data_IF_240474678322
#
_entry.id   IF_240474678322
#
_cell.length_a   1.000
_cell.length_b   1.000
_cell.length_c   1.000
_cell.angle_alpha   90.00
_cell.angle_beta   90.00
_cell.angle_gamma   90.00
#
_symmetry.space_group_name_H-M   'P 1'
#
loop_
_entity.id
_entity.type
_entity.pdbx_description
1 polymer ?
#
# COMPACT_ATOMS: atom_id res chain seq x y z
N UNK A 1 -27.92 -2.90 17.83
CA UNK A 1 -27.13 -3.15 18.83
C UNK A 1 -25.59 -3.69 17.98
N UNK A 2 -24.90 -2.91 17.97
CA UNK A 2 -23.58 -3.36 17.39
C UNK A 2 -22.49 -3.38 18.18
N UNK A 3 -21.90 -4.24 18.00
CA UNK A 3 -20.57 -4.62 19.50
C UNK A 3 -19.81 -4.19 19.44
N UNK A 4 -18.96 -3.56 20.88
CA UNK A 4 -18.08 -2.63 21.01
C UNK A 4 -16.20 -3.27 20.87
N UNK A 5 -16.03 -3.47 19.83
CA UNK A 5 -14.75 -3.68 19.11
C UNK A 5 -14.20 -3.36 18.13
N UNK A 6 -14.93 -2.82 17.19
CA UNK A 6 -14.11 -2.06 15.99
C UNK A 6 -13.60 -0.53 16.60
N UNK A 7 -12.58 -0.60 17.42
CA UNK A 7 -11.55 0.39 17.46
C UNK A 7 -11.34 1.31 16.24
N UNK A 8 -11.79 2.96 16.28
CA UNK A 8 -11.21 3.80 15.85
C UNK A 8 -10.65 4.12 14.40
N UNK A 9 -12.11 4.38 13.65
CA UNK A 9 -11.49 4.79 11.95
C UNK A 9 -12.84 4.92 11.69
N UNK A 10 -13.70 5.67 11.29
CA UNK A 10 -14.48 5.96 10.14
C UNK A 10 -15.73 5.14 10.51
N UNK A 11 -17.12 6.33 10.95
CA UNK A 11 -17.97 5.88 11.19
C UNK A 11 -19.10 5.12 10.65
N UNK A 12 -18.94 5.39 8.90
CA UNK A 12 -19.60 5.40 7.48
C UNK A 12 -19.10 4.42 6.83
N UNK A 13 -18.25 3.50 6.48
CA UNK A 13 -18.01 3.04 5.55
C UNK A 13 -17.99 1.25 5.74
N UNK A 14 -18.66 0.40 5.97
CA UNK A 14 -18.47 -0.98 6.46
C UNK A 14 -17.21 -1.78 4.90
N UNK A 15 -16.51 -1.42 4.25
CA UNK A 15 -16.11 -1.72 3.23
C UNK A 15 -14.04 -1.66 3.67
N UNK A 16 -13.82 -2.35 3.48
CA UNK A 16 -11.95 -1.97 2.85
C UNK A 16 -11.59 -1.21 1.82
N UNK A 17 -10.94 -0.04 2.18
CA UNK A 17 -9.76 0.73 1.59
C UNK A 17 -8.59 0.67 0.50
N UNK A 18 -8.57 0.02 -0.37
CA UNK A 18 -7.26 -0.32 -0.90
C UNK A 18 -6.69 0.78 -1.86
N UNK A 19 -5.46 1.16 -1.71
CA UNK A 19 -5.03 2.05 -2.45
C UNK A 19 -4.02 1.54 -3.42
N UNK A 20 -3.91 1.89 -4.21
CA UNK A 20 -3.23 1.75 -5.87
C UNK A 20 -2.01 2.80 -6.05
N UNK A 21 -0.80 2.63 -5.44
CA UNK A 21 0.23 3.58 -5.27
C UNK A 21 1.11 3.60 -7.17
N UNK A 22 0.67 2.47 -7.41
CA UNK A 22 1.77 2.30 -9.04
C UNK A 22 0.32 3.36 -9.73
N UNK A 23 -0.70 3.02 -10.22
CA UNK A 23 -1.57 3.78 -11.12
C UNK A 23 -1.64 5.40 -10.59
N UNK A 24 -1.82 5.02 -9.19
CA UNK A 24 -1.99 6.53 -8.62
C UNK A 24 -1.09 7.51 -8.78
N UNK A 25 0.74 7.39 -9.00
CA UNK A 25 2.21 8.19 -8.83
C UNK A 25 2.21 7.69 -10.30
N UNK A 26 2.24 6.61 -11.07
CA UNK A 26 2.53 6.39 -12.51
C UNK A 26 3.96 6.28 -12.81
N UNK A 27 4.92 6.21 -11.32
CA UNK A 27 6.19 6.04 -11.74
C UNK A 27 6.54 5.38 -10.33
N UNK A 28 7.39 4.88 -10.53
CA UNK A 28 7.80 3.90 -9.47
C UNK A 28 8.70 4.43 -8.14
N UNK A 29 9.24 5.46 -8.66
CA UNK A 29 10.14 6.67 -7.49
C UNK A 29 9.33 6.78 -6.51
N UNK A 30 7.76 6.98 -6.95
CA UNK A 30 6.89 7.59 -6.35
C UNK A 30 5.65 6.42 -4.93
N UNK A 31 5.91 5.38 -5.74
CA UNK A 31 5.10 3.95 -4.97
C UNK A 31 5.54 4.20 -3.75
N UNK A 32 6.80 3.88 -3.25
CA UNK A 32 7.03 3.79 -2.13
C UNK A 32 6.38 4.98 -0.88
N UNK A 33 7.01 5.84 -1.31
CA UNK A 33 6.26 7.35 -0.53
C UNK A 33 4.81 6.92 -0.35
N UNK A 34 4.21 7.01 -1.41
CA UNK A 34 2.70 7.28 -1.50
C UNK A 34 1.72 5.77 -0.72
N UNK A 35 2.35 4.34 -0.81
CA UNK A 35 2.20 3.29 -0.16
C UNK A 35 2.46 3.67 1.21
N UNK A 36 3.62 4.09 1.71
CA UNK A 36 3.56 4.62 3.38
C UNK A 36 2.46 5.53 3.66
N UNK A 37 2.51 6.99 2.73
CA UNK A 37 1.37 7.79 2.91
C UNK A 37 0.08 7.31 2.85
N UNK A 38 -0.33 5.77 2.55
CA UNK A 38 -1.58 5.27 2.75
C UNK A 38 -2.30 4.82 3.65
N UNK A 39 -0.99 3.90 3.64
CA UNK A 39 -1.30 3.13 5.01
C UNK A 39 -1.45 4.28 6.59
N UNK A 40 -0.48 5.22 6.34
CA UNK A 40 -0.57 6.48 7.31
C UNK A 40 -1.92 7.14 7.40
N UNK A 41 -2.69 6.73 6.46
CA UNK A 41 -3.92 7.87 6.26
C UNK A 41 -4.99 7.04 6.34
N UNK A 42 -4.45 5.70 6.72
CA UNK A 42 -5.44 4.72 7.48
C UNK A 42 -6.27 3.64 6.34
N UNK A 43 -5.57 3.70 5.25
CA UNK A 43 -5.80 2.06 4.02
C UNK A 43 -5.69 1.06 4.66
N UNK A 44 -6.40 0.34 4.20
CA UNK A 44 -6.51 -1.19 4.47
C UNK A 44 -5.87 -2.14 3.86
N UNK A 45 -5.25 -1.75 2.46
CA UNK A 45 -4.63 -2.20 1.60
C UNK A 45 -4.17 -1.52 0.99
N UNK A 46 -3.27 -2.47 0.07
CA UNK A 46 -2.26 -1.88 -0.82
C UNK A 46 -2.41 -2.73 -2.32
N UNK A 47 -2.10 -2.50 -3.39
CA UNK A 47 -1.89 -2.84 -4.49
C UNK A 47 -0.67 -2.43 -5.67
N UNK A 48 -0.01 -2.87 -5.70
CA UNK A 48 1.33 -2.85 -6.01
C UNK A 48 1.80 -3.80 -6.80
N UNK A 49 2.51 -2.91 -8.12
CA UNK A 49 2.64 -3.86 -9.73
C UNK A 49 3.96 -3.47 -9.17
N UNK A 50 4.72 -4.86 -9.83
CA UNK A 50 6.24 -5.56 -9.51
C UNK A 50 6.04 -6.26 -10.67
N UNK A 51 7.15 -6.03 -11.28
CA UNK A 51 7.93 -6.46 -12.50
C UNK A 51 9.37 -7.07 -12.04
N UNK A 52 10.20 -7.97 -12.90
CA UNK A 52 11.42 -8.87 -12.83
C UNK A 52 12.48 -7.65 -13.10
N UNK A 53 11.79 -7.52 -14.72
CA UNK A 53 12.09 -6.69 -15.67
C UNK A 53 11.56 -5.61 -16.28
N UNK A 54 11.24 -4.53 -15.18
CA UNK A 54 10.43 -3.09 -15.62
C UNK A 54 10.70 -2.99 -16.95
N UNK A 55 11.81 -2.55 -17.52
CA UNK A 55 12.22 -2.17 -18.85
C UNK A 55 11.46 -3.22 -20.37
N UNK A 56 11.14 -4.40 -19.59
CA UNK A 56 10.60 -5.39 -20.61
C UNK A 56 9.28 -5.62 -20.80
N UNK A 57 8.76 -4.84 -19.66
CA UNK A 57 7.45 -5.16 -19.08
C UNK A 57 6.24 -4.63 -20.19
N UNK A 58 5.29 -5.72 -20.90
CA UNK A 58 4.32 -5.23 -21.92
C UNK A 58 3.51 -3.95 -21.57
N UNK A 59 3.22 -3.82 -20.43
CA UNK A 59 2.52 -2.49 -19.44
C UNK A 59 3.53 -2.28 -18.63
N UNK A 60 2.93 -0.92 -18.22
CA UNK A 60 3.06 -0.81 -16.81
C UNK A 60 4.56 -0.65 -16.48
N UNK A 61 5.78 -0.69 -16.97
CA UNK A 61 6.95 -1.11 -16.49
C UNK A 61 7.34 0.39 -15.64
N UNK A 62 7.05 1.75 -16.38
CA UNK A 62 7.47 2.88 -15.34
C UNK A 62 7.02 2.54 -14.12
N UNK A 63 6.28 2.09 -13.58
CA UNK A 63 5.41 2.17 -12.55
C UNK A 63 5.30 1.05 -11.22
N UNK A 64 5.73 -0.09 -11.98
CA UNK A 64 5.94 -1.03 -11.63
C UNK A 64 7.47 -1.05 -10.65
N UNK A 65 7.72 -1.44 -9.39
CA UNK A 65 8.72 -1.95 -8.41
C UNK A 65 8.96 -2.66 -8.94
N UNK A 66 10.84 -3.47 -8.86
CA UNK A 66 11.60 -4.12 -8.89
C UNK A 66 11.38 -5.63 -7.77
N UNK A 67 11.69 -6.85 -7.52
CA UNK A 67 11.20 -7.18 -6.15
C UNK A 67 12.08 -7.14 -5.26
N UNK A 68 13.12 -6.56 -5.77
CA UNK A 68 14.28 -6.23 -4.66
C UNK A 68 13.71 -4.86 -3.68
N UNK A 69 13.21 -4.00 -4.35
CA UNK A 69 12.78 -2.74 -4.31
C UNK A 69 11.02 -2.70 -3.34
N UNK A 70 10.69 -3.85 -3.89
CA UNK A 70 9.33 -4.36 -3.30
C UNK A 70 9.59 -4.78 -1.90
N UNK A 71 10.21 -5.65 -1.89
CA UNK A 71 10.65 -6.41 -0.68
C UNK A 71 11.21 -4.71 0.41
N UNK A 72 11.96 -4.41 0.01
CA UNK A 72 11.96 -3.26 1.00
C UNK A 72 11.34 -2.47 1.39
N UNK A 73 10.29 -2.01 0.59
CA UNK A 73 8.76 -1.36 0.77
C UNK A 73 7.93 -2.19 2.15
N UNK A 74 8.32 -4.08 1.74
CA UNK A 74 7.60 -4.36 2.47
C UNK A 74 8.19 -4.54 4.33
N UNK A 75 9.42 -3.95 4.55
CA UNK A 75 10.07 -4.34 5.65
C UNK A 75 9.86 -3.01 6.01
N UNK A 76 9.44 -1.60 5.31
CA UNK A 76 9.37 -0.47 5.53
C UNK A 76 7.79 -0.33 6.26
N UNK A 77 7.31 -0.82 5.45
CA UNK A 77 5.35 -1.44 5.85
C UNK A 77 5.35 -2.21 7.26
N UNK A 78 5.83 -2.80 7.41
CA UNK A 78 5.92 -3.85 8.61
C UNK A 78 6.53 -2.71 9.84
N UNK A 79 7.65 -1.65 9.72
CA UNK A 79 7.53 -1.38 10.76
C UNK A 79 6.21 0.00 11.12
N UNK A 80 5.97 0.43 9.96
CA UNK A 80 4.82 1.60 9.85
C UNK A 80 3.66 1.06 10.67
N UNK A 81 3.46 0.17 9.74
CA UNK A 81 1.94 -0.19 10.26
C UNK A 81 1.30 -0.27 11.44
N UNK A 82 1.99 -0.80 12.29
CA UNK A 82 1.77 -0.73 13.90
C UNK A 82 1.88 0.30 14.70
N UNK A 83 2.62 1.66 13.84
CA UNK A 83 2.22 3.04 14.24
C UNK A 83 0.91 3.54 14.21
N UNK A 84 0.50 2.98 12.92
CA UNK A 84 -0.59 3.49 12.37
C UNK A 84 -1.93 2.71 12.72
N UNK A 85 -1.58 1.84 13.99
CA UNK A 85 -3.04 0.57 14.38
C UNK A 85 -3.42 0.50 13.15
N UNK A 86 -2.72 -0.45 12.11
CA UNK A 86 -2.57 -1.66 11.21
C UNK A 86 -1.78 -2.19 11.79
N UNK A 87 -2.81 -3.30 10.85
CA UNK A 87 -1.67 -5.15 11.02
C UNK A 87 -1.13 -5.36 9.59
N UNK A 88 -0.11 -5.52 9.53
CA UNK A 88 0.49 -6.02 8.03
C UNK A 88 1.03 -7.92 7.70
N UNK A 89 -0.07 -7.99 7.58
CA UNK A 89 0.01 -9.47 7.31
C UNK A 89 0.10 -10.16 6.05
#
# INVERSE_FOLDING_TARGET
MIPPEHSAGRADAAWPIIVDPSHGTGSWELVTPMALAAVAAGADGLLIEVHPHPEKALSDGKQSLRPDTFAQLVERLKMIAPACRKNFN
#
